data_IF_007416402771
#
_entry.id   IF_007416402771
#
_cell.length_a   1.000
_cell.length_b   1.000
_cell.length_c   1.000
_cell.angle_alpha   90.00
_cell.angle_beta   90.00
_cell.angle_gamma   90.00
#
_symmetry.space_group_name_H-M   'P 1'
#
loop_
_entity.id
_entity.type
_entity.pdbx_description
1 polymer ?
#
# COMPACT_ATOMS: atom_id res chain seq x y z
N UNK A 1 18.08 18.15 8.26
CA UNK A 1 17.67 17.33 9.53
C UNK A 1 17.65 15.95 8.67
N UNK A 2 17.86 15.31 10.09
CA UNK A 2 17.90 13.59 9.97
C UNK A 2 16.28 13.19 9.29
N UNK A 3 15.98 12.03 8.67
CA UNK A 3 14.46 11.89 8.18
C UNK A 3 14.41 10.73 9.75
N UNK A 4 13.10 11.47 10.46
CA UNK A 4 12.92 10.76 11.43
C UNK A 4 11.54 9.89 10.78
N UNK A 5 11.68 8.59 11.03
CA UNK A 5 10.70 7.31 10.72
C UNK A 5 9.10 7.79 11.96
N UNK A 6 8.08 7.68 11.08
CA UNK A 6 6.95 8.02 11.75
C UNK A 6 7.15 6.67 12.75
N UNK A 7 6.14 6.96 14.01
CA UNK A 7 6.25 6.17 15.53
C UNK A 7 5.13 6.36 15.92
N UNK A 8 4.64 4.97 16.61
CA UNK A 8 3.75 4.64 17.14
C UNK A 8 3.31 5.36 18.22
N UNK A 9 2.48 5.62 19.25
CA UNK A 9 2.22 5.79 20.74
C UNK A 9 2.61 4.94 21.31
N UNK A 10 3.17 3.68 21.16
CA UNK A 10 3.78 2.67 22.01
C UNK A 10 4.76 2.46 21.75
N UNK A 11 6.03 3.56 21.24
CA UNK A 11 7.56 3.77 20.73
C UNK A 11 8.11 3.20 19.52
N UNK A 12 7.10 2.21 18.94
CA UNK A 12 7.20 1.29 17.71
C UNK A 12 7.23 2.30 16.49
N UNK A 13 8.07 1.95 15.17
CA UNK A 13 8.18 2.10 14.14
C UNK A 13 6.97 1.85 13.18
N UNK A 14 6.56 2.62 12.56
CA UNK A 14 5.41 2.17 11.77
C UNK A 14 6.09 2.01 10.52
N UNK A 15 5.41 0.66 9.85
CA UNK A 15 5.58 0.37 8.73
C UNK A 15 4.57 0.67 7.81
N UNK A 16 5.46 0.98 6.35
CA UNK A 16 4.08 1.24 5.43
C UNK A 16 3.68 0.35 4.83
N UNK A 17 2.86 0.14 4.48
CA UNK A 17 1.79 -1.10 3.97
C UNK A 17 1.01 0.11 2.35
N UNK A 18 1.07 -1.15 1.54
CA UNK A 18 0.74 -0.17 0.47
C UNK A 18 0.07 -1.39 -0.52
N UNK A 19 -1.25 -1.42 -0.87
CA UNK A 19 -1.73 -2.71 -2.37
C UNK A 19 -0.96 -2.45 -3.43
N UNK A 20 -0.21 -2.76 -3.92
CA UNK A 20 0.00 -2.53 -5.30
C UNK A 20 -0.55 -3.17 -5.80
N UNK A 21 -1.12 -2.53 -7.10
CA UNK A 21 -2.03 -2.97 -8.45
C UNK A 21 -1.18 -3.64 -9.46
N UNK A 22 -0.98 -4.71 -10.16
CA UNK A 22 -0.30 -5.42 -10.96
C UNK A 22 -1.50 -5.82 -11.98
N UNK A 23 -1.19 -4.91 -13.25
CA UNK A 23 -2.10 -5.64 -14.67
C UNK A 23 -1.16 -6.13 -15.33
N UNK A 24 -1.59 -7.65 -15.53
CA UNK A 24 -1.59 -8.41 -16.24
C UNK A 24 -2.02 -8.66 -17.51
N UNK A 25 -1.25 -9.14 -18.43
CA UNK A 25 -2.00 -9.51 -19.87
C UNK A 25 -1.45 -11.26 -20.00
N UNK A 26 -3.10 -12.15 -20.53
CA UNK A 26 -2.58 -13.56 -20.44
C UNK A 26 -3.48 -13.60 -22.13
N UNK A 27 -2.88 -14.73 -22.84
CA UNK A 27 -3.08 -14.86 -24.36
C UNK A 27 -4.20 -15.65 -23.89
N UNK A 28 -5.26 -16.09 -24.73
CA UNK A 28 -6.16 -17.16 -24.90
C UNK A 28 -5.60 -18.40 -26.20
N UNK A 29 -5.67 -19.32 -25.14
CA UNK A 29 -5.10 -20.16 -26.44
C UNK A 29 -6.26 -20.79 -27.64
N UNK A 30 -5.60 -21.50 -28.25
CA UNK A 30 -6.75 -22.09 -29.47
C UNK A 30 -7.65 -22.94 -29.24
N UNK A 31 -7.40 -23.83 -27.90
CA UNK A 31 -8.44 -24.92 -26.94
C UNK A 31 -9.23 -23.60 -26.10
N UNK A 32 -9.11 -22.33 -26.17
CA UNK A 32 -10.38 -21.46 -25.36
C UNK A 32 -9.64 -21.18 -24.10
N UNK A 33 -8.93 -21.38 -23.46
CA UNK A 33 -7.98 -21.65 -22.17
C UNK A 33 -6.98 -20.39 -21.90
N UNK A 34 -7.13 -20.14 -20.91
CA UNK A 34 -5.89 -19.13 -20.52
C UNK A 34 -4.47 -19.48 -20.53
N UNK A 35 -3.84 -19.01 -21.01
CA UNK A 35 -1.90 -19.61 -21.04
C UNK A 35 -1.35 -19.51 -19.53
N UNK A 36 -1.00 -20.31 -18.82
CA UNK A 36 -0.51 -20.46 -17.95
C UNK A 36 1.10 -19.58 -17.78
N UNK A 37 1.20 -18.57 -18.10
CA UNK A 37 2.55 -17.49 -18.33
C UNK A 37 1.93 -16.03 -18.97
N UNK A 38 1.81 -15.42 -18.31
CA UNK A 38 1.66 -14.51 -19.04
C UNK A 38 2.77 -13.46 -20.04
N UNK A 39 1.23 -13.08 -21.22
CA UNK A 39 1.36 -12.86 -22.54
C UNK A 39 2.75 -11.53 -22.34
N UNK A 40 1.94 -10.33 -21.24
CA UNK A 40 2.69 -8.62 -21.17
C UNK A 40 2.38 -8.72 -19.28
N UNK A 41 3.81 -8.62 -18.92
CA UNK A 41 3.78 -8.25 -17.41
C UNK A 41 3.41 -7.17 -17.53
N UNK A 42 2.25 -6.36 -17.57
CA UNK A 42 1.72 -5.15 -17.55
C UNK A 42 2.64 -3.94 -16.23
N UNK A 43 2.35 -3.12 -16.16
CA UNK A 43 2.74 -2.13 -15.58
C UNK A 43 2.38 -1.98 -13.85
N UNK A 44 3.55 -1.97 -12.86
CA UNK A 44 2.95 -1.92 -11.84
C UNK A 44 2.73 -0.89 -11.48
N UNK A 45 1.31 -0.44 -10.51
CA UNK A 45 0.97 1.03 -10.52
C UNK A 45 1.32 1.28 -9.52
N UNK A 46 2.04 2.80 -9.21
CA UNK A 46 2.72 3.17 -8.11
C UNK A 46 1.43 3.61 -7.59
N UNK A 47 1.07 3.11 -6.51
CA UNK A 47 0.21 3.34 -5.25
C UNK A 47 0.92 5.06 -4.78
N UNK A 48 0.16 5.99 -4.85
CA UNK A 48 0.27 7.08 -4.10
C UNK A 48 -0.22 7.55 -2.78
N UNK A 49 -1.13 5.79 -2.30
CA UNK A 49 -1.51 6.10 -1.13
C UNK A 49 -1.50 4.46 -0.28
N UNK A 50 -1.52 4.54 0.59
CA UNK A 50 -1.17 3.64 1.75
C UNK A 50 -1.52 3.85 3.01
N UNK A 51 -1.05 3.11 4.18
CA UNK A 51 -1.43 2.78 5.61
C UNK A 51 -0.45 2.89 6.33
N UNK A 52 0.44 3.19 7.58
CA UNK A 52 0.85 3.01 8.42
C UNK A 52 0.48 2.40 9.16
N UNK A 53 1.13 1.45 9.31
CA UNK A 53 1.04 0.01 10.40
C UNK A 53 1.62 0.30 11.78
N UNK A 54 1.38 0.09 13.01
CA UNK A 54 2.23 -0.62 13.89
C UNK A 54 1.94 -2.30 13.97
N UNK A 55 2.94 -3.04 14.05
CA UNK A 55 2.67 -4.33 14.46
C UNK A 55 2.14 -4.67 15.55
N UNK A 56 2.49 -4.31 16.62
CA UNK A 56 2.20 -4.39 18.03
C UNK A 56 0.71 -3.82 18.77
N UNK A 57 0.68 -2.34 18.32
CA UNK A 57 -0.53 -1.91 18.54
C UNK A 57 -1.69 -2.31 17.59
N UNK A 58 -1.12 -2.92 16.43
CA UNK A 58 -2.27 -2.62 15.33
C UNK A 58 -3.12 -1.61 14.99
N UNK A 59 -2.77 -0.18 15.08
CA UNK A 59 -3.25 0.71 14.56
C UNK A 59 -3.12 1.08 13.15
N UNK A 60 -3.75 1.48 12.67
CA UNK A 60 -3.94 2.29 11.51
C UNK A 60 -3.55 3.85 11.11
N UNK A 61 -2.89 4.14 10.19
CA UNK A 61 -2.95 5.71 10.02
C UNK A 61 -2.66 5.90 8.36
N UNK A 62 -3.49 6.23 7.86
CA UNK A 62 -3.56 7.03 6.33
C UNK A 62 -2.21 8.02 6.04
N UNK A 63 -1.75 7.33 5.36
CA UNK A 63 -0.66 8.25 4.05
C UNK A 63 -0.52 8.30 3.02
N UNK A 64 -0.12 9.43 2.77
CA UNK A 64 -0.54 9.65 1.23
C UNK A 64 1.12 10.66 0.72
N UNK A 65 1.60 9.67 0.12
CA UNK A 65 3.45 10.08 -0.71
C UNK A 65 2.85 12.11 -0.95
N UNK A 66 1.65 12.35 -1.59
CA UNK A 66 1.41 13.35 -2.71
C UNK A 66 1.23 14.70 -1.35
N UNK A 67 1.11 14.18 -0.14
CA UNK A 67 0.86 15.52 1.00
C UNK A 67 2.07 15.71 1.67
N UNK A 68 1.96 17.24 2.45
CA UNK A 68 2.98 17.85 2.86
C UNK A 68 3.19 18.14 4.25
N UNK A 69 4.14 18.08 4.99
CA UNK A 69 3.60 18.58 6.49
C UNK A 69 2.81 17.65 7.67
N UNK A 70 1.58 18.32 8.18
CA UNK A 70 0.93 17.90 9.28
C UNK A 70 -0.20 16.96 8.24
N UNK A 71 -0.25 16.54 7.10
CA UNK A 71 -1.59 16.36 6.69
C UNK A 71 -0.67 14.74 6.06
N UNK A 72 0.07 14.91 6.06
CA UNK A 72 1.26 13.73 5.41
C UNK A 72 0.75 12.30 6.25
N UNK A 73 0.10 12.25 7.41
CA UNK A 73 -0.49 11.18 7.77
C UNK A 73 -1.38 11.66 9.00
N UNK A 74 -2.88 10.86 9.20
CA UNK A 74 -3.52 10.85 9.79
C UNK A 74 -3.70 9.41 10.62
N UNK A 75 -4.25 9.17 12.08
CA UNK A 75 -5.16 8.29 12.38
C UNK A 75 -6.09 7.46 11.69
N UNK A 76 -6.42 6.48 11.40
CA UNK A 76 -7.50 6.20 11.28
C UNK A 76 -8.43 5.69 12.33
N UNK A 77 -9.38 6.45 12.68
CA UNK A 77 -10.22 5.49 13.86
C UNK A 77 -11.19 4.73 12.98
N UNK A 78 -11.59 3.32 14.20
CA UNK A 78 -12.00 1.88 14.21
C UNK A 78 -12.99 1.58 13.27
N UNK A 79 -14.00 3.17 12.92
CA UNK A 79 -14.78 3.21 12.01
C UNK A 79 -14.36 3.23 10.43
N UNK A 80 -13.67 3.86 10.20
CA UNK A 80 -12.71 3.63 9.06
C UNK A 80 -11.99 2.90 8.46
N UNK A 81 -11.87 1.49 9.48
CA UNK A 81 -11.14 0.64 8.81
C UNK A 81 -11.97 -0.29 8.57
N UNK A 82 -12.19 -0.75 7.40
CA UNK A 82 -13.25 -1.61 6.47
C UNK A 82 -12.83 -2.96 6.52
#
# INVERSE_FOLDING_TARGET
MAYKKPICECGEELLFEVEEVQVVQYEILKNGFVAKRPFHKGIHGDNNWGVLVCNTCRKQYEFNRSFVGKDKFKMLRDEEIS
#
